data_IF_605982135901
#
_entry.id   IF_605982135901
#
_cell.length_a   1.000
_cell.length_b   1.000
_cell.length_c   1.000
_cell.angle_alpha   90.00
_cell.angle_beta   90.00
_cell.angle_gamma   90.00
#
_symmetry.space_group_name_H-M   'P 1'
#
loop_
_entity.id
_entity.type
_entity.pdbx_description
1 polymer ?
#
# COMPACT_ATOMS: atom_id res chain seq x y z
N UNK A 1 7.35 -0.11 -10.86
CA UNK A 1 6.32 -1.34 -10.42
C UNK A 1 5.33 -1.46 -11.59
N UNK A 2 5.06 -3.20 -11.73
CA UNK A 2 4.15 -3.99 -12.82
C UNK A 2 2.75 -4.15 -12.57
N UNK A 3 1.59 -3.77 -12.44
CA UNK A 3 -0.01 -3.77 -11.90
C UNK A 3 -0.27 -4.76 -12.53
N UNK A 4 -0.13 -5.65 -13.60
CA UNK A 4 -0.45 -6.93 -14.13
C UNK A 4 0.06 -8.30 -13.51
N UNK A 5 1.56 -7.59 -12.76
CA UNK A 5 2.26 -9.14 -12.18
C UNK A 5 2.43 -9.06 -10.99
N UNK A 6 1.73 -8.08 -10.44
CA UNK A 6 2.26 -7.68 -8.53
C UNK A 6 3.76 -7.23 -8.57
N UNK A 7 4.62 -6.00 -9.18
CA UNK A 7 5.97 -6.34 -9.76
C UNK A 7 6.29 -5.27 -8.89
N UNK A 8 7.13 -5.23 -7.59
CA UNK A 8 7.90 -4.05 -7.87
C UNK A 8 9.07 -3.95 -8.13
N UNK A 9 10.20 -2.65 -8.25
CA UNK A 9 11.63 -2.63 -8.21
C UNK A 9 12.10 -2.05 -7.52
N UNK A 10 13.40 -1.52 -7.32
CA UNK A 10 13.87 -0.45 -6.55
C UNK A 10 15.23 -0.38 -7.29
N UNK A 11 15.80 0.66 -7.88
CA UNK A 11 17.11 0.71 -8.12
C UNK A 11 17.73 -0.61 -9.10
N UNK A 12 16.53 -1.29 -10.10
CA UNK A 12 16.72 -2.09 -10.56
C UNK A 12 16.82 -3.71 -10.01
N UNK A 13 16.79 -3.72 -8.83
CA UNK A 13 16.21 -4.70 -7.49
C UNK A 13 14.48 -5.13 -8.05
N UNK A 14 14.55 -5.96 -7.57
CA UNK A 14 13.06 -6.61 -7.32
C UNK A 14 13.05 -6.50 -5.82
N UNK A 15 11.86 -6.05 -5.32
CA UNK A 15 11.52 -6.85 -4.06
C UNK A 15 9.64 -6.79 -3.75
N UNK A 16 10.02 -7.98 -3.17
CA UNK A 16 8.73 -9.17 -2.69
C UNK A 16 8.13 -8.00 -2.04
N UNK A 17 6.71 -7.52 -2.20
CA UNK A 17 5.61 -6.89 -1.34
C UNK A 17 4.53 -7.93 -1.01
N UNK A 18 4.08 -8.23 -0.26
CA UNK A 18 2.54 -8.57 0.21
C UNK A 18 1.72 -7.77 -0.29
N UNK A 19 0.12 -8.35 -0.66
CA UNK A 19 -0.77 -7.85 -1.46
C UNK A 19 -1.27 -6.40 -0.84
N UNK A 20 -1.16 -6.29 -0.14
CA UNK A 20 -1.47 -5.37 0.89
C UNK A 20 -0.51 -3.99 0.70
N UNK A 21 0.89 -4.01 1.03
CA UNK A 21 1.75 -3.14 0.74
C UNK A 21 1.92 -3.06 -0.55
N UNK A 22 1.90 -3.68 -1.42
CA UNK A 22 1.79 -3.64 -2.92
C UNK A 22 0.59 -2.44 -3.49
N UNK A 23 -1.00 -2.71 -2.80
CA UNK A 23 -1.79 -1.58 -2.57
C UNK A 23 -1.86 -0.52 -2.33
N UNK A 24 -1.00 -0.18 -1.31
CA UNK A 24 -0.32 0.81 -0.43
C UNK A 24 0.74 1.70 -1.08
N UNK A 25 1.50 1.26 -1.48
CA UNK A 25 2.31 1.56 -2.34
C UNK A 25 1.60 2.12 -4.29
N UNK A 26 0.71 1.53 -4.72
CA UNK A 26 0.20 2.01 -5.87
C UNK A 26 -0.70 3.50 -5.28
N UNK A 27 -1.38 3.22 -4.79
CA UNK A 27 -2.25 4.47 -3.91
C UNK A 27 -1.63 5.48 -3.78
N UNK A 28 -0.81 5.18 -2.98
CA UNK A 28 0.06 6.67 -3.02
C UNK A 28 1.11 6.99 -4.34
N UNK A 29 1.29 6.25 -5.08
CA UNK A 29 2.08 6.62 -6.42
C UNK A 29 0.78 7.06 -6.99
N UNK A 30 -0.24 6.71 -7.04
CA UNK A 30 -1.33 7.43 -7.98
C UNK A 30 -1.77 8.86 -7.29
N UNK A 31 -1.48 9.27 -6.48
CA UNK A 31 -1.79 10.68 -5.80
C UNK A 31 -0.37 11.17 -5.26
N UNK A 32 0.87 11.04 -6.13
CA UNK A 32 2.09 11.96 -5.39
C UNK A 32 2.00 13.15 -5.14
N UNK A 33 2.48 13.39 -3.52
CA UNK A 33 2.32 14.54 -2.85
C UNK A 33 0.84 14.89 -1.69
N UNK A 34 0.19 13.97 -2.37
CA UNK A 34 -1.00 14.16 -1.14
C UNK A 34 -1.04 13.42 0.37
N UNK A 35 -1.81 13.98 1.11
CA UNK A 35 -1.69 13.25 2.56
C UNK A 35 -2.53 12.50 2.35
N UNK A 36 -2.75 10.99 3.53
CA UNK A 36 -3.88 10.67 3.59
C UNK A 36 -3.74 10.32 4.99
N UNK A 37 -4.80 10.52 5.50
CA UNK A 37 -5.17 9.72 6.96
C UNK A 37 -5.33 8.27 7.25
N UNK A 38 -5.02 7.56 8.12
CA UNK A 38 -5.23 5.97 8.31
C UNK A 38 -6.83 5.50 8.20
N UNK A 39 -7.86 6.50 7.97
CA UNK A 39 -8.77 5.82 7.54
C UNK A 39 -9.38 6.13 6.02
N UNK A 40 -8.72 6.80 5.64
CA UNK A 40 -9.12 7.21 4.07
C UNK A 40 -7.69 5.50 3.69
N UNK A 41 -7.11 5.67 3.97
CA UNK A 41 -5.39 4.39 3.60
C UNK A 41 -6.56 3.08 3.89
N UNK A 42 -7.21 3.01 5.11
CA UNK A 42 -8.63 1.46 5.16
C UNK A 42 -9.16 1.45 3.74
N UNK A 43 -9.92 2.83 3.82
CA UNK A 43 -11.20 3.15 2.94
C UNK A 43 -10.29 2.36 1.23
N UNK A 44 -9.46 2.83 1.11
CA UNK A 44 -8.83 2.73 0.03
C UNK A 44 -8.55 1.10 -0.21
N UNK A 45 -7.19 0.74 0.53
CA UNK A 45 -6.52 -0.77 0.22
C UNK A 45 -7.37 -2.06 0.91
N UNK A 46 -7.95 -1.50 1.76
CA UNK A 46 -8.93 -3.05 3.15
C UNK A 46 -10.34 -3.26 2.12
N UNK A 47 -10.71 -4.40 1.95
CA UNK A 47 -12.07 -4.87 1.60
C UNK A 47 -12.78 -4.43 2.67
N UNK A 48 -14.16 -3.78 1.93
CA UNK A 48 -14.94 -2.85 3.79
C UNK A 48 -15.57 -3.94 4.39
N UNK A 49 -15.90 -5.55 4.24
CA UNK A 49 -16.01 -6.18 5.16
C UNK A 49 -15.04 -6.79 6.43
N UNK A 50 -14.06 -5.95 6.48
CA UNK A 50 -12.87 -6.25 7.26
C UNK A 50 -12.50 -5.00 8.42
N UNK A 51 -12.86 -5.42 9.67
CA UNK A 51 -12.42 -4.51 10.35
C UNK A 51 -11.33 -4.48 10.42
N UNK A 52 -9.99 -3.25 10.40
CA UNK A 52 -8.74 -2.64 10.26
C UNK A 52 -8.91 -1.33 11.03
N UNK A 53 -7.64 -1.77 12.10
CA UNK A 53 -7.44 -0.78 12.96
C UNK A 53 -6.41 0.32 12.34
N UNK A 54 -6.30 1.13 12.95
CA UNK A 54 -5.07 2.28 12.57
C UNK A 54 -3.71 2.22 13.10
N UNK A 55 -3.64 0.70 13.60
CA UNK A 55 -2.11 0.60 13.62
C UNK A 55 -1.83 -0.35 13.01
N UNK A 56 -2.79 -1.35 12.22
CA UNK A 56 -2.29 -2.51 11.07
C UNK A 56 -2.10 -1.46 9.70
N UNK A 57 -2.50 -0.40 9.82
CA UNK A 57 -2.06 0.81 8.64
C UNK A 57 -0.58 0.80 9.11
N UNK A 58 -0.01 1.42 10.56
CA UNK A 58 1.51 1.48 10.78
C UNK A 58 2.32 0.42 10.22
N UNK A 59 2.02 -0.72 10.78
CA UNK A 59 2.85 -1.64 10.57
C UNK A 59 2.71 -2.50 8.85
N UNK A 60 1.94 -2.11 7.97
CA UNK A 60 1.85 -2.28 6.10
C UNK A 60 3.17 -1.15 6.09
N UNK A 61 2.93 0.43 6.91
CA UNK A 61 3.23 1.15 6.20
C UNK A 61 4.91 1.06 6.47
N UNK A 62 5.27 0.54 7.39
CA UNK A 62 6.80 0.57 7.93
C UNK A 62 7.32 -0.95 7.41
N UNK A 63 6.64 -1.71 6.05
CA UNK A 63 7.31 -2.47 5.34
C UNK A 63 7.43 -1.97 3.91
N UNK A 64 7.00 -1.04 3.71
CA UNK A 64 7.33 -0.35 2.30
C UNK A 64 8.55 0.57 2.24
#
# INVERSE_FOLDING_TARGET
MRLDSHRVSRNGQEIHLGSIEFNLLRHLLQHPGKVFSRDELIGAVWPGNVYVDARTVDVHISRL
#
